data_IF_973899627074
#
_entry.id   IF_973899627074
#
_cell.length_a   1.000
_cell.length_b   1.000
_cell.length_c   1.000
_cell.angle_alpha   90.00
_cell.angle_beta   90.00
_cell.angle_gamma   90.00
#
_symmetry.space_group_name_H-M   'P 1'
#
loop_
_entity.id
_entity.type
_entity.pdbx_description
1 polymer ?
#
# COMPACT_ATOMS: atom_id res chain seq x y z
N UNK A 1 62.86 -52.66 -13.45
CA UNK A 1 61.10 -52.80 -12.94
C UNK A 1 61.22 -52.19 -11.35
N UNK A 2 60.63 -51.22 -11.35
CA UNK A 2 60.33 -50.50 -10.18
C UNK A 2 59.14 -49.45 -10.41
N UNK A 3 57.90 -49.15 -10.00
CA UNK A 3 57.00 -48.15 -10.12
C UNK A 3 57.22 -47.27 -8.98
N UNK A 4 57.28 -46.33 -9.45
CA UNK A 4 56.75 -44.70 -8.41
C UNK A 4 56.59 -43.24 -8.96
N UNK A 5 55.84 -42.49 -9.01
CA UNK A 5 54.54 -42.51 -8.09
C UNK A 5 54.21 -41.55 -8.61
N UNK A 6 52.87 -41.00 -9.01
CA UNK A 6 52.62 -39.70 -9.46
C UNK A 6 51.77 -38.95 -8.62
N UNK A 7 52.65 -37.56 -8.29
CA UNK A 7 52.23 -36.88 -7.24
C UNK A 7 51.79 -35.67 -8.03
N UNK A 8 50.11 -35.87 -6.85
CA UNK A 8 48.99 -34.96 -7.26
C UNK A 8 49.45 -33.62 -7.03
N UNK A 9 49.13 -32.89 -7.99
CA UNK A 9 48.78 -31.20 -7.50
C UNK A 9 47.37 -30.98 -7.83
N UNK A 10 46.90 -30.84 -6.92
CA UNK A 10 45.14 -30.24 -6.74
C UNK A 10 45.79 -29.05 -6.96
N UNK A 11 44.79 -28.53 -7.74
CA UNK A 11 44.34 -26.87 -8.66
C UNK A 11 43.08 -26.50 -8.11
N UNK A 12 42.46 -26.01 -6.82
CA UNK A 12 41.30 -25.21 -6.62
C UNK A 12 40.67 -24.63 -7.09
N UNK A 13 40.40 -24.34 -8.58
CA UNK A 13 39.79 -23.04 -8.82
C UNK A 13 38.45 -22.76 -8.15
N UNK A 14 38.65 -22.06 -7.24
CA UNK A 14 37.35 -21.34 -6.46
C UNK A 14 36.41 -19.89 -7.42
N UNK A 15 35.08 -20.27 -8.11
CA UNK A 15 34.59 -19.35 -8.82
C UNK A 15 33.68 -19.45 -8.36
N UNK A 16 33.77 -17.77 -7.95
CA UNK A 16 33.24 -16.51 -7.63
C UNK A 16 32.02 -16.54 -8.17
N UNK A 17 31.71 -16.20 -6.52
CA UNK A 17 29.94 -16.01 -6.59
C UNK A 17 29.45 -14.82 -7.05
N UNK A 18 28.15 -14.66 -7.49
CA UNK A 18 27.21 -13.54 -8.07
C UNK A 18 25.86 -13.85 -8.07
N UNK A 19 25.81 -13.68 -6.11
CA UNK A 19 24.24 -13.30 -5.71
C UNK A 19 23.65 -12.31 -6.68
N UNK A 20 22.66 -13.06 -7.71
CA UNK A 20 21.65 -11.59 -8.37
C UNK A 20 20.09 -11.93 -7.37
N UNK A 21 20.03 -11.33 -6.19
CA UNK A 21 19.12 -11.10 -5.11
C UNK A 21 18.79 -9.80 -6.15
N UNK A 22 17.74 -9.89 -7.30
CA UNK A 22 16.44 -9.32 -7.84
C UNK A 22 15.60 -8.77 -6.99
N UNK A 23 15.31 -8.94 -5.47
CA UNK A 23 14.57 -8.37 -5.07
C UNK A 23 13.64 -7.45 -5.59
N UNK A 24 12.77 -8.12 -6.05
CA UNK A 24 11.47 -7.19 -6.68
C UNK A 24 10.68 -6.91 -5.51
N UNK A 25 10.71 -6.31 -4.49
CA UNK A 25 10.07 -5.16 -3.21
C UNK A 25 9.19 -5.30 -4.14
N UNK A 26 8.00 -5.82 -4.21
CA UNK A 26 6.73 -5.19 -4.19
C UNK A 26 6.17 -4.61 -2.92
N UNK A 27 5.92 -2.94 -2.82
CA UNK A 27 6.04 -2.42 -2.20
C UNK A 27 4.63 -2.29 -1.80
N UNK A 28 4.18 -3.62 -1.25
CA UNK A 28 2.96 -3.79 -0.45
C UNK A 28 2.41 -3.47 1.23
N UNK A 29 1.51 -2.78 1.27
CA UNK A 29 1.12 -2.53 2.79
C UNK A 29 -0.05 -2.98 3.03
N UNK A 30 -0.09 -3.47 4.22
CA UNK A 30 -1.40 -3.24 5.02
C UNK A 30 -1.28 -1.89 5.59
N UNK A 31 -2.81 -2.02 5.73
CA UNK A 31 -3.69 -0.91 6.89
C UNK A 31 -3.12 -0.83 8.23
N UNK A 32 -2.67 0.26 8.97
CA UNK A 32 -1.99 0.02 10.41
C UNK A 32 -3.56 0.29 11.16
N UNK A 33 -4.64 0.95 10.58
CA UNK A 33 -5.82 0.77 11.43
C UNK A 33 -6.96 1.11 10.94
N UNK A 34 -8.17 1.07 10.77
CA UNK A 34 -9.15 1.30 10.42
C UNK A 34 -10.30 1.92 11.19
N UNK A 35 -11.31 2.39 11.29
CA UNK A 35 -12.38 2.86 11.81
C UNK A 35 -13.43 4.02 11.45
N UNK A 36 -14.96 3.75 12.07
CA UNK A 36 -16.20 4.37 11.47
C UNK A 36 -15.36 6.38 11.85
N UNK A 37 -16.44 7.17 10.50
CA UNK A 37 -15.85 7.88 10.78
C UNK A 37 -15.03 8.32 9.33
N UNK A 38 -15.37 9.98 9.36
CA UNK A 38 -13.99 10.74 8.74
C UNK A 38 -12.87 11.02 9.64
N UNK A 39 -11.17 10.67 9.07
CA UNK A 39 -10.24 11.14 9.73
C UNK A 39 -10.39 12.27 10.36
N UNK A 40 -9.97 12.39 11.87
CA UNK A 40 -9.64 13.42 12.72
C UNK A 40 -8.86 14.41 12.19
N UNK A 41 -9.33 15.67 12.36
CA UNK A 41 -8.44 16.89 11.92
C UNK A 41 -8.48 17.03 10.39
N UNK A 42 -9.25 16.29 10.03
CA UNK A 42 -9.28 16.68 8.25
C UNK A 42 -10.87 16.81 7.61
N UNK A 43 -10.78 17.99 6.87
CA UNK A 43 -12.25 18.68 6.51
C UNK A 43 -12.44 17.91 5.39
N UNK A 44 -13.24 17.18 5.12
CA UNK A 44 -14.01 16.29 4.23
C UNK A 44 -13.58 17.27 2.71
N UNK A 45 -13.44 16.85 1.51
CA UNK A 45 -13.11 17.80 0.50
C UNK A 45 -14.78 17.67 -0.04
N UNK A 46 -15.05 18.97 -0.71
CA UNK A 46 -16.86 19.00 -1.86
C UNK A 46 -16.64 17.94 -2.51
N UNK A 47 -15.60 16.98 -3.15
CA UNK A 47 -15.45 16.01 -3.73
C UNK A 47 -16.26 14.93 -3.45
N UNK A 48 -16.32 15.02 -1.57
CA UNK A 48 -16.93 13.30 -1.35
C UNK A 48 -18.06 13.71 -0.99
N UNK A 49 -18.55 14.89 -1.07
CA UNK A 49 -20.38 15.05 -1.06
C UNK A 49 -21.01 14.05 -2.04
N UNK A 50 -22.06 13.42 -1.57
CA UNK A 50 -22.68 12.16 -1.87
C UNK A 50 -21.80 10.96 -1.74
N UNK A 51 -20.75 10.74 -1.02
CA UNK A 51 -20.37 9.78 -0.48
C UNK A 51 -19.38 9.47 -1.74
N UNK A 52 -18.42 10.11 -2.22
CA UNK A 52 -17.63 9.42 -2.77
C UNK A 52 -16.10 9.45 -2.55
N UNK A 53 -15.74 8.27 -2.85
CA UNK A 53 -14.13 8.03 -2.31
C UNK A 53 -13.14 8.99 -2.13
N UNK A 54 -12.43 9.31 -1.19
CA UNK A 54 -11.87 10.14 -0.65
C UNK A 54 -10.16 10.07 0.15
N UNK A 55 -9.29 10.34 -0.15
CA UNK A 55 -8.12 10.51 0.69
C UNK A 55 -7.41 11.66 1.33
N UNK A 56 -7.36 11.62 2.26
CA UNK A 56 -6.19 12.57 2.95
C UNK A 56 -5.15 12.44 4.06
N UNK A 57 -3.81 13.03 3.79
CA UNK A 57 -2.43 12.90 4.44
C UNK A 57 -2.83 12.94 6.20
N UNK A 58 -2.15 12.48 6.81
CA UNK A 58 -2.58 12.32 8.21
C UNK A 58 -1.36 12.58 8.72
N UNK A 59 -1.16 12.76 10.18
CA UNK A 59 -0.12 12.77 10.72
C UNK A 59 1.30 13.68 9.87
N UNK A 60 1.34 14.70 9.49
CA UNK A 60 2.15 15.47 8.41
C UNK A 60 2.46 14.37 7.20
N UNK A 61 1.80 13.71 6.87
CA UNK A 61 2.03 12.76 5.81
C UNK A 61 3.35 11.85 6.21
N UNK A 62 3.02 11.04 7.43
CA UNK A 62 3.43 10.13 8.12
C UNK A 62 2.25 8.62 7.42
N UNK A 63 1.35 9.18 7.31
CA UNK A 63 0.29 8.39 6.81
C UNK A 63 -0.75 8.87 5.93
N UNK A 64 -1.47 7.84 5.72
CA UNK A 64 -2.71 8.73 4.67
C UNK A 64 -4.06 8.02 5.51
N UNK A 65 -5.25 8.57 5.04
CA UNK A 65 -6.52 7.59 5.12
C UNK A 65 -7.03 7.42 3.89
N UNK A 66 -7.70 6.71 3.46
CA UNK A 66 -8.69 5.86 2.69
C UNK A 66 -9.96 6.01 2.91
N UNK A 67 -10.84 7.31 2.32
CA UNK A 67 -12.02 7.04 3.26
C UNK A 67 -12.54 6.53 2.26
N UNK A 68 -13.80 5.79 2.66
CA UNK A 68 -14.85 5.11 1.69
C UNK A 68 -16.30 5.05 2.65
N UNK A 69 -17.67 4.75 1.24
CA UNK A 69 -18.49 5.06 2.39
C UNK A 69 -19.30 3.55 1.91
N UNK A 70 -20.21 3.64 3.37
CA UNK A 70 -20.98 2.29 2.89
C UNK A 70 -21.98 2.02 4.38
N UNK A 71 -22.80 0.71 4.59
CA UNK A 71 -23.33 0.44 5.79
C UNK A 71 -22.64 0.56 6.97
N UNK A 72 -22.97 1.19 7.83
CA UNK A 72 -22.29 1.10 9.31
C UNK A 72 -21.36 -0.40 9.68
N UNK A 73 -22.91 -1.45 9.62
CA UNK A 73 -22.67 -2.88 9.92
C UNK A 73 -22.09 -3.59 8.91
N UNK A 74 -21.23 -3.24 7.71
CA UNK A 74 -20.81 -3.77 6.53
C UNK A 74 -19.71 -2.60 6.31
N UNK A 75 -19.13 -1.86 6.58
CA UNK A 75 -17.93 -0.71 6.23
C UNK A 75 -17.23 -1.62 5.51
N UNK A 76 -16.82 -0.73 4.24
CA UNK A 76 -15.63 -1.10 2.69
C UNK A 76 -14.71 -0.46 3.69
N UNK A 77 -13.51 -1.12 3.82
CA UNK A 77 -12.21 -0.81 4.08
C UNK A 77 -11.35 -1.56 2.82
N UNK A 78 -9.83 -0.42 3.18
CA UNK A 78 -8.64 -1.31 2.12
C UNK A 78 -8.32 -2.58 2.98
N UNK A 79 -8.15 -3.59 2.09
CA UNK A 79 -7.13 -4.78 2.51
C UNK A 79 -5.63 -4.61 2.87
N UNK A 80 -4.65 -3.71 1.64
CA UNK A 80 -3.90 -3.21 1.38
C UNK A 80 -3.79 -2.18 -0.18
N UNK A 81 -2.82 -1.98 0.20
CA UNK A 81 -1.87 -0.68 -0.84
C UNK A 81 -0.84 -1.59 -1.73
N UNK A 82 -0.67 -1.35 -3.49
CA UNK A 82 0.77 -1.60 -3.15
C UNK A 82 1.23 -0.60 -4.32
N UNK A 83 2.22 -0.37 -4.08
CA UNK A 83 2.85 1.05 -5.28
C UNK A 83 2.73 0.43 -6.90
N UNK A 84 2.44 1.03 -8.03
CA UNK A 84 2.26 0.44 -9.09
C UNK A 84 3.68 0.79 -9.58
N UNK A 85 3.61 2.38 -9.65
CA UNK A 85 4.61 2.96 -10.78
C UNK A 85 4.68 4.97 -9.78
N UNK A 86 5.90 4.67 -9.83
CA UNK A 86 6.03 6.69 -9.29
C UNK A 86 5.09 7.02 -8.02
N UNK A 87 4.34 7.75 -8.27
CA UNK A 87 3.54 8.47 -6.98
C UNK A 87 1.87 7.63 -7.52
N UNK A 88 2.08 6.43 -8.28
CA UNK A 88 0.81 5.46 -8.13
C UNK A 88 0.83 4.39 -7.18
N UNK A 89 -0.44 4.31 -7.19
CA UNK A 89 -0.66 3.30 -6.19
C UNK A 89 -2.22 2.50 -6.35
N UNK A 90 -2.36 0.99 -6.26
CA UNK A 90 -3.31 0.32 -6.38
C UNK A 90 -4.01 -0.34 -4.60
N UNK A 91 -4.94 0.34 -4.71
CA UNK A 91 -5.53 -0.19 -3.43
C UNK A 91 -6.23 -1.38 -3.91
N UNK A 92 -6.43 -2.71 -2.75
CA UNK A 92 -7.37 -3.64 -2.91
C UNK A 92 -8.27 -3.61 -1.87
N UNK A 93 -9.72 -3.54 -1.71
CA UNK A 93 -10.96 -3.51 -1.37
C UNK A 93 -11.35 -5.20 -0.21
N UNK A 94 -11.17 -5.06 0.82
CA UNK A 94 -11.75 -6.07 1.81
C UNK A 94 -12.76 -6.52 1.30
N UNK A 95 -12.92 -7.66 0.98
CA UNK A 95 -14.22 -8.67 1.05
C UNK A 95 -15.30 -8.17 1.92
N UNK A 96 -16.86 -7.91 1.46
CA UNK A 96 -17.24 -7.20 2.18
C UNK A 96 -18.28 -7.97 3.49
N UNK A 97 -17.94 -8.22 4.80
CA UNK A 97 -18.07 -9.07 5.30
C UNK A 97 -20.16 -9.85 5.31
N UNK A 98 -19.80 -10.88 5.05
CA UNK A 98 -21.26 -11.66 4.84
C UNK A 98 -22.32 -11.30 5.53
N UNK A 99 -22.28 -10.47 6.57
CA UNK A 99 -23.41 -9.92 7.78
C UNK A 99 -24.73 -9.45 6.94
N UNK A 100 -25.80 -9.42 7.60
CA UNK A 100 -26.72 -8.27 7.77
C UNK A 100 -26.61 -6.83 7.58
N UNK A 101 -26.37 -5.95 6.51
CA UNK A 101 -25.96 -4.53 6.47
C UNK A 101 -27.34 -3.88 6.62
N UNK A 102 -27.22 -2.79 7.14
CA UNK A 102 -27.75 -1.56 7.50
C UNK A 102 -28.01 -0.64 6.53
N UNK A 103 -29.45 0.05 5.81
CA UNK A 103 -29.58 1.06 4.86
C UNK A 103 -28.70 2.39 5.24
N UNK A 104 -27.86 2.49 6.17
CA UNK A 104 -27.07 3.84 6.42
C UNK A 104 -25.83 3.82 5.24
N UNK A 105 -25.94 4.92 4.92
CA UNK A 105 -24.79 5.44 4.33
C UNK A 105 -23.32 6.52 4.72
N UNK A 106 -22.33 5.83 5.28
CA UNK A 106 -21.55 6.45 6.28
C UNK A 106 -20.01 6.37 5.98
N UNK A 107 -18.88 7.48 6.30
CA UNK A 107 -18.18 7.37 6.42
C UNK A 107 -17.18 6.18 6.84
N UNK A 108 -16.34 5.47 5.71
CA UNK A 108 -15.02 4.55 7.23
C UNK A 108 -14.07 4.65 6.53
N UNK A 109 -12.82 4.74 7.43
CA UNK A 109 -11.24 5.46 7.31
C UNK A 109 -10.43 4.07 7.37
N UNK A 110 -9.68 3.95 6.24
CA UNK A 110 -8.68 2.81 6.31
C UNK A 110 -7.64 3.93 5.74
N UNK A 111 -6.74 3.28 7.57
CA UNK A 111 -5.37 3.91 7.60
C UNK A 111 -3.87 3.57 6.91
N UNK A 112 -2.76 3.87 6.25
CA UNK A 112 -1.79 3.32 5.92
C UNK A 112 -0.64 4.17 6.52
N UNK A 113 0.28 3.59 6.55
CA UNK A 113 1.78 4.47 6.94
C UNK A 113 2.17 4.44 5.50
N UNK A 114 2.56 5.67 5.10
CA UNK A 114 2.93 6.20 3.84
C UNK A 114 4.20 5.53 3.36
N UNK A 115 4.11 4.16 2.07
CA UNK A 115 4.96 3.94 1.58
C UNK A 115 6.51 5.01 1.19
N UNK A 116 7.87 4.65 1.78
CA UNK A 116 8.63 5.64 1.49
C UNK A 116 8.92 6.08 -0.01
N UNK A 117 8.71 5.25 -1.13
CA UNK A 117 8.88 5.92 -2.28
C UNK A 117 7.81 6.59 -3.30
N UNK A 118 6.62 7.16 -2.18
CA UNK A 118 5.74 8.24 -2.20
C UNK A 118 6.25 9.78 -2.15
N UNK A 119 6.03 10.58 -2.76
CA UNK A 119 6.08 11.95 -2.53
C UNK A 119 5.15 12.55 -1.82
N UNK A 120 5.52 13.68 -0.88
CA UNK A 120 4.60 13.76 0.06
C UNK A 120 3.99 15.12 -0.64
N UNK A 121 4.97 16.14 -1.48
CA UNK A 121 4.48 16.98 -2.29
C UNK A 121 4.08 17.10 -3.33
N UNK A 122 3.59 16.05 -3.88
CA UNK A 122 3.43 15.94 -5.45
C UNK A 122 2.16 14.95 -5.06
N UNK A 123 0.99 14.96 -6.00
CA UNK A 123 -0.35 14.77 -6.42
C UNK A 123 0.24 12.91 -6.17
N UNK A 124 -0.50 12.02 -5.55
CA UNK A 124 -0.36 10.17 -5.07
C UNK A 124 -1.82 10.16 -5.76
N UNK A 125 -1.31 9.06 -7.09
CA UNK A 125 -3.22 8.96 -7.57
C UNK A 125 -3.22 7.48 -6.88
N UNK A 126 -4.33 7.07 -6.43
CA UNK A 126 -4.72 5.64 -5.91
C UNK A 126 -6.09 4.91 -6.49
N UNK A 127 -5.95 3.95 -7.45
CA UNK A 127 -6.53 3.22 -7.69
C UNK A 127 -7.37 2.67 -6.75
N UNK A 128 -8.84 2.92 -6.64
CA UNK A 128 -10.07 1.53 -6.23
C UNK A 128 -10.19 0.53 -7.48
N UNK A 129 -11.54 -0.57 -7.21
CA UNK A 129 -11.70 -1.21 -8.29
C UNK A 129 -12.63 -0.64 -9.19
N UNK A 130 -13.03 0.51 -8.59
CA UNK A 130 -14.06 1.61 -9.02
C UNK A 130 -14.34 3.04 -9.70
N UNK A 131 -13.04 3.46 -8.95
CA UNK A 131 -12.72 4.53 -8.94
C UNK A 131 -11.21 5.16 -8.81
N UNK A 132 -10.88 6.21 -9.14
CA UNK A 132 -9.35 6.84 -8.54
C UNK A 132 -9.84 7.94 -7.79
N UNK A 133 -8.78 7.97 -6.77
CA UNK A 133 -8.44 9.43 -6.00
C UNK A 133 -7.56 9.85 -5.54
N UNK A 134 -7.35 11.00 -5.78
CA UNK A 134 -6.18 11.67 -5.94
C UNK A 134 -5.92 12.75 -4.12
N UNK A 135 -4.76 11.70 -3.91
CA UNK A 135 -4.31 12.33 -2.70
C UNK A 135 -3.49 13.24 -3.07
N UNK A 136 -3.71 14.97 -2.86
CA UNK A 136 -3.43 15.73 -2.73
C UNK A 136 -1.78 16.07 -2.48
N UNK A 137 -0.70 17.06 -2.59
CA UNK A 137 0.47 17.05 -1.90
C UNK A 137 0.41 18.13 -1.18
N UNK A 138 0.90 17.69 0.14
CA UNK A 138 1.26 18.24 1.08
C UNK A 138 1.37 19.87 0.54
N UNK A 139 1.32 21.27 0.89
CA UNK A 139 2.15 22.26 0.91
C UNK A 139 2.35 22.53 2.42
N UNK A 140 3.54 22.81 1.77
CA UNK A 140 4.73 23.12 2.75
C UNK A 140 4.65 25.13 3.57
#
# INVERSE_FOLDING_TARGET
MIRTSRTAVALLLAVSGAALLGGCSTDSSKPVTDYAGEPKGVDAPASSAGGASWAAWLEQGRQFGIVLYGSSNCPPTVQSIQVTAGNQLQATLAPVSGGVCTQDYVPHTTVFATPARLSKTSGVTIGLSDATVTLAGLRG
#
